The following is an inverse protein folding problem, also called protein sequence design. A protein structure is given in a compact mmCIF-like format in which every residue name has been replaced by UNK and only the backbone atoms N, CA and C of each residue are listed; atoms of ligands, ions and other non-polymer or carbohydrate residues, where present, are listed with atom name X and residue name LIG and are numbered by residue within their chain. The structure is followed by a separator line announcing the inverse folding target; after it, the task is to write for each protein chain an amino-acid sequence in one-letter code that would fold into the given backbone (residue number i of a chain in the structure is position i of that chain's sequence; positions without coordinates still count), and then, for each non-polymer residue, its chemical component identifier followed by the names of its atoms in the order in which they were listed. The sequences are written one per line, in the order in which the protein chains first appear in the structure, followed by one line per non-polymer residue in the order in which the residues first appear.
data_IF_700812314808
#
_entry.id   IF_700812314808
#
_cell.length_a   1.000
_cell.length_b   1.000
_cell.length_c   1.000
_cell.angle_alpha   90.00
_cell.angle_beta   90.00
_cell.angle_gamma   90.00
#
_symmetry.space_group_name_H-M   'P 1'
#
loop_
_entity.id
_entity.type
_entity.pdbx_description
1 polymer ?
#
# COMPACT_ATOMS: atom_id res chain seq x y z
N UNK A 1 -37.50 22.21 18.08
CA UNK A 1 -37.19 21.25 18.16
C UNK A 1 -35.84 20.77 17.30
N UNK A 2 -34.70 20.85 18.00
CA UNK A 2 -33.87 20.77 17.68
C UNK A 2 -33.41 19.12 16.92
N UNK A 3 -32.78 19.03 15.91
CA UNK A 3 -32.88 17.74 15.19
C UNK A 3 -31.24 17.09 15.63
N UNK A 4 -31.85 15.61 16.49
CA UNK A 4 -30.57 14.68 16.86
C UNK A 4 -29.90 14.42 15.60
N UNK A 5 -28.62 14.79 15.89
CA UNK A 5 -27.52 14.56 15.04
C UNK A 5 -27.41 13.04 14.60
N UNK A 6 -27.22 12.34 14.02
CA UNK A 6 -27.05 10.89 13.34
C UNK A 6 -25.66 10.78 14.42
N UNK A 7 -25.72 9.95 15.55
CA UNK A 7 -24.68 9.30 16.03
C UNK A 7 -24.12 8.36 15.05
N UNK A 8 -22.60 8.95 14.52
CA UNK A 8 -21.90 8.30 13.42
C UNK A 8 -21.15 6.90 14.32
N UNK A 9 -21.43 5.82 14.67
CA UNK A 9 -20.86 5.14 14.77
C UNK A 9 -19.57 4.91 14.10
N UNK A 10 -18.34 5.17 15.13
CA UNK A 10 -16.81 4.57 14.40
C UNK A 10 -17.28 2.97 14.06
N UNK A 11 -16.78 2.58 12.96
CA UNK A 11 -16.56 1.27 12.45
C UNK A 11 -15.78 1.11 13.19
N UNK A 12 -15.46 -0.51 14.10
CA UNK A 12 -14.75 -0.99 15.13
C UNK A 12 -13.75 -1.40 14.79
N UNK A 13 -12.42 -0.39 14.94
CA UNK A 13 -10.94 -0.88 14.58
C UNK A 13 -11.10 -2.12 14.14
N UNK A 14 -10.55 -2.72 13.05
CA UNK A 14 -9.70 -4.05 13.15
C UNK A 14 -8.87 -4.47 13.35
N UNK A 15 -9.20 -5.72 14.43
CA UNK A 15 -8.28 -6.17 15.29
C UNK A 15 -6.96 -6.44 14.47
N UNK A 16 -6.19 -5.81 15.09
CA UNK A 16 -4.94 -5.98 14.20
C UNK A 16 -4.00 -7.24 15.02
N UNK A 17 -3.83 -8.43 13.86
CA UNK A 17 -2.90 -9.92 15.23
C UNK A 17 -1.76 -9.07 15.40
N UNK A 18 -1.84 -9.42 16.65
CA UNK A 18 -0.61 -9.25 17.76
C UNK A 18 -0.63 -7.58 17.85
N UNK A 19 -1.89 -7.01 17.88
CA UNK A 19 -2.04 -5.58 18.42
C UNK A 19 -1.17 -4.51 18.06
N UNK A 20 -0.62 -4.66 17.02
CA UNK A 20 1.02 -3.98 16.74
C UNK A 20 0.68 -3.46 15.14
N UNK A 21 0.38 -2.26 14.15
CA UNK A 21 0.25 -2.27 13.05
C UNK A 21 1.49 -1.94 11.95
N UNK A 22 1.48 -2.94 11.35
CA UNK A 22 2.63 -2.74 10.31
C UNK A 22 3.10 -2.03 9.09
N UNK A 23 1.50 -2.20 8.80
CA UNK A 23 1.67 -1.54 7.47
C UNK A 23 1.72 0.00 6.40
N UNK A 24 1.63 0.64 7.75
CA UNK A 24 1.64 2.22 7.96
C UNK A 24 2.00 2.45 9.50
N UNK A 25 3.03 3.47 9.55
CA UNK A 25 3.96 3.50 10.90
C UNK A 25 3.62 4.92 10.91
N UNK A 26 4.26 5.87 10.10
CA UNK A 26 3.47 7.43 9.83
C UNK A 26 3.82 7.96 8.46
N UNK A 27 3.87 9.12 8.25
CA UNK A 27 3.98 9.90 7.48
C UNK A 27 5.26 9.38 6.37
N UNK A 28 5.79 8.74 6.29
CA UNK A 28 7.52 8.31 6.34
C UNK A 28 7.88 7.17 5.94
N UNK A 29 7.01 6.69 6.84
CA UNK A 29 7.01 4.61 7.21
C UNK A 29 6.05 4.14 6.53
N UNK A 30 6.27 3.16 5.38
CA UNK A 30 5.44 2.14 5.49
C UNK A 30 5.35 0.60 4.61
N UNK A 31 5.25 -0.18 4.33
CA UNK A 31 5.57 -0.98 3.82
C UNK A 31 4.42 -1.15 2.96
N UNK A 32 5.10 -1.54 1.56
CA UNK A 32 4.13 -1.93 0.23
C UNK A 32 4.46 -3.18 0.01
N UNK A 33 4.90 -4.38 0.34
CA UNK A 33 5.82 -5.58 0.11
C UNK A 33 4.65 -6.32 -0.43
N UNK A 34 3.54 -6.60 0.15
CA UNK A 34 2.40 -7.63 0.02
C UNK A 34 1.70 -6.92 -1.35
N UNK A 35 2.36 -5.98 -1.80
CA UNK A 35 1.93 -5.61 -3.07
C UNK A 35 2.70 -5.63 -4.17
N UNK A 36 3.47 -6.33 -3.80
CA UNK A 36 4.73 -6.70 -4.48
C UNK A 36 6.13 -5.66 -4.65
N UNK A 37 6.43 -4.74 -4.21
CA UNK A 37 7.15 -3.90 -3.93
C UNK A 37 8.70 -4.32 -4.17
N UNK A 38 9.20 -5.40 -3.56
CA UNK A 38 9.67 -6.32 -3.64
C UNK A 38 10.12 -7.26 -4.81
N UNK A 39 9.41 -7.60 -5.11
CA UNK A 39 8.52 -8.79 -6.65
C UNK A 39 9.38 -8.39 -7.92
N UNK A 40 10.70 -7.88 -7.71
CA UNK A 40 11.32 -7.33 -9.43
C UNK A 40 12.84 -7.43 -9.25
N UNK A 41 13.09 -7.44 -10.73
CA UNK A 41 14.91 -8.08 -11.15
C UNK A 41 15.70 -6.74 -10.35
N UNK A 42 15.53 -5.68 -10.07
CA UNK A 42 15.83 -4.82 -9.74
C UNK A 42 14.90 -3.64 -8.64
N UNK A 43 14.66 -4.20 -7.45
CA UNK A 43 14.43 -3.65 -6.40
C UNK A 43 14.98 -2.83 -5.31
N UNK A 44 16.28 -2.08 -6.14
CA UNK A 44 16.91 -1.33 -5.38
C UNK A 44 16.10 -0.06 -5.06
N UNK A 45 16.51 1.21 -4.08
CA UNK A 45 15.71 1.98 -3.37
C UNK A 45 15.99 3.32 -4.55
N UNK A 46 16.64 3.53 -5.42
CA UNK A 46 16.42 4.50 -6.31
C UNK A 46 15.15 4.25 -7.43
N UNK A 47 15.46 2.93 -8.19
CA UNK A 47 14.60 2.14 -8.50
C UNK A 47 13.47 2.34 -8.62
N UNK A 48 12.89 1.62 -7.19
CA UNK A 48 11.64 1.40 -6.83
C UNK A 48 10.98 3.20 -6.55
N UNK A 49 11.70 4.17 -6.30
CA UNK A 49 11.26 5.15 -6.25
C UNK A 49 10.94 5.68 -7.74
N UNK A 50 11.76 5.79 -8.06
CA UNK A 50 11.39 6.20 -9.90
C UNK A 50 10.50 5.66 -10.35
N UNK A 51 9.99 4.03 -10.08
CA UNK A 51 9.19 3.66 -10.25
C UNK A 51 7.75 3.93 -9.93
N UNK A 52 7.94 3.83 -8.20
CA UNK A 52 6.52 4.41 -7.63
C UNK A 52 6.21 5.97 -7.76
N UNK A 53 6.98 6.79 -8.13
CA UNK A 53 7.04 7.77 -8.18
C UNK A 53 6.12 8.77 -9.92
N UNK A 54 6.90 7.61 -10.90
CA UNK A 54 6.46 7.72 -12.02
C UNK A 54 5.05 6.93 -11.97
N UNK A 55 4.71 5.84 -11.43
CA UNK A 55 2.92 5.65 -11.21
C UNK A 55 1.75 7.05 -10.57
N UNK A 56 2.95 7.36 -9.49
CA UNK A 56 1.51 8.24 -8.82
C UNK A 56 1.48 9.61 -9.38
N UNK A 57 3.26 10.20 -10.49
CA UNK A 57 2.23 11.01 -11.26
C UNK A 57 1.21 10.64 -12.44
N UNK A 58 1.57 9.66 -13.04
CA UNK A 58 0.43 9.56 -13.93
C UNK A 58 -0.89 8.93 -13.40
N UNK A 59 -0.73 8.78 -12.60
CA UNK A 59 -2.40 8.40 -12.00
C UNK A 59 -2.83 9.67 -11.54
N UNK A 60 -2.54 10.56 -10.97
CA UNK A 60 -2.82 12.01 -10.88
C UNK A 60 -3.59 12.79 -11.90
N UNK A 61 -3.38 12.49 -13.06
CA UNK A 61 -3.99 12.57 -14.35
C UNK A 61 -5.47 12.02 -14.60
N UNK A 62 -5.04 10.24 -13.81
CA UNK A 62 -6.59 9.55 -14.54
C UNK A 62 -7.18 10.48 -13.77
N UNK A 63 -8.54 10.29 -14.41
CA UNK A 63 -10.00 10.43 -13.65
C UNK A 63 -10.36 9.21 -12.97
N UNK A 64 -11.28 9.43 -12.15
CA UNK A 64 -11.92 8.49 -10.84
C UNK A 64 -12.64 7.72 -11.81
N UNK A 65 -12.94 7.12 -12.52
CA UNK A 65 -13.83 6.64 -13.45
C UNK A 65 -13.35 4.76 -13.13
N UNK A 66 -13.77 4.21 -13.67
CA UNK A 66 -13.77 2.28 -13.39
C UNK A 66 -12.62 2.11 -15.06
N UNK A 67 -13.42 2.90 -15.89
CA UNK A 67 -12.84 2.33 -17.46
C UNK A 67 -11.04 2.69 -17.29
N UNK A 68 -11.10 4.37 -16.73
CA UNK A 68 -9.51 5.36 -16.74
C UNK A 68 -9.11 4.66 -15.80
N UNK A 69 -9.39 4.15 -15.19
CA UNK A 69 -8.66 3.20 -13.56
C UNK A 69 -8.17 2.33 -14.48
N UNK A 70 -9.05 0.98 -15.06
CA UNK A 70 -8.42 -0.06 -15.41
C UNK A 70 -7.06 0.05 -16.88
N UNK A 71 -7.54 1.34 -17.79
CA UNK A 71 -6.86 1.28 -18.29
C UNK A 71 -5.27 2.13 -17.89
N UNK A 72 -5.15 2.66 -17.02
CA UNK A 72 -3.80 2.95 -15.96
C UNK A 72 -3.47 2.09 -16.16
N UNK A 73 -4.06 0.72 -15.44
CA UNK A 73 -3.99 -0.70 -14.75
C UNK A 73 -3.14 -1.56 -16.27
N UNK A 74 -4.03 -1.45 -17.45
CA UNK A 74 -3.58 -2.27 -18.52
C UNK A 74 -1.95 -1.62 -18.56
N UNK A 75 -2.18 -0.30 -19.12
CA UNK A 75 -0.41 0.33 -19.84
C UNK A 75 0.13 -0.01 -18.38
N UNK A 76 0.14 0.38 -17.12
CA UNK A 76 1.03 0.39 -16.39
C UNK A 76 1.53 -1.29 -16.48
N UNK A 77 0.69 -2.44 -16.84
CA UNK A 77 1.64 -3.75 -16.52
C UNK A 77 2.36 -3.93 -17.76
N UNK A 78 1.66 -3.95 -18.84
CA UNK A 78 2.41 -3.58 -20.15
C UNK A 78 3.45 -3.19 -20.22
N UNK A 79 3.72 -1.26 -19.95
CA UNK A 79 5.39 -1.02 -19.88
C UNK A 79 6.24 -1.85 -18.29
N UNK A 80 5.81 -2.28 -17.68
CA UNK A 80 6.30 -2.64 -16.52
C UNK A 80 6.67 -3.98 -16.46
N UNK A 81 6.36 -4.48 -17.62
CA UNK A 81 6.31 -6.15 -18.10
C UNK A 81 7.86 -6.67 -17.82
N UNK A 82 8.44 -7.25 -17.17
CA UNK A 82 9.76 -7.87 -16.62
C UNK A 82 9.84 -9.47 -16.04
N UNK A 83 10.71 -9.95 -16.07
CA UNK A 83 10.53 -11.36 -15.47
C UNK A 83 10.65 -11.17 -13.79
N UNK A 84 9.87 -11.44 -13.08
CA UNK A 84 9.90 -11.66 -11.08
C UNK A 84 10.44 -13.03 -10.76
N UNK A 85 11.13 -12.24 -9.84
CA UNK A 85 11.67 -13.45 -8.68
C UNK A 85 10.61 -14.25 -8.49
N UNK A 86 9.60 -13.88 -7.88
CA UNK A 86 8.51 -14.94 -8.07
C UNK A 86 7.67 -14.49 -8.86
N UNK A 87 6.98 -15.23 -9.68
CA UNK A 87 6.41 -15.68 -11.15
C UNK A 87 4.35 -15.67 -10.59
N UNK A 88 4.66 -16.64 -9.71
CA UNK A 88 3.19 -16.64 -8.86
C UNK A 88 2.73 -15.30 -8.09
N UNK A 89 3.63 -14.21 -7.24
CA UNK A 89 3.39 -13.04 -6.88
C UNK A 89 2.93 -11.50 -7.65
N UNK A 90 1.74 -11.72 -6.98
CA UNK A 90 1.24 -10.65 -8.24
C UNK A 90 2.14 -8.91 -7.49
N UNK A 91 2.86 -8.44 -8.58
CA UNK A 91 3.30 -6.68 -8.61
C UNK A 91 1.98 -5.61 -8.81
N UNK A 92 1.73 -5.41 -7.74
CA UNK A 92 0.29 -4.42 -7.97
C UNK A 92 0.77 -3.25 -8.58
N UNK A 93 -0.23 -2.48 -9.97
CA UNK A 93 0.47 -1.07 -10.25
C UNK A 93 0.34 -0.40 -9.57
N UNK A 94 -1.27 -0.34 -8.89
CA UNK A 94 -1.68 0.58 -8.10
C UNK A 94 -0.97 1.39 -6.78
N UNK A 95 0.67 0.60 -6.62
CA UNK A 95 1.36 1.07 -5.59
C UNK A 95 1.85 2.21 -6.35
N UNK A 96 1.90 2.92 -5.27
CA UNK A 96 2.90 4.56 -5.64
C UNK A 96 3.56 5.01 -4.39
N UNK A 97 3.91 6.73 -4.79
CA UNK A 97 4.51 7.16 -3.74
C UNK A 97 2.95 7.94 -3.21
N UNK A 98 2.67 7.86 -1.85
CA UNK A 98 1.64 8.57 -1.42
C UNK A 98 2.11 9.28 0.14
N UNK A 99 1.52 10.08 0.67
CA UNK A 99 1.58 10.99 1.71
C UNK A 99 2.44 12.36 1.67
N UNK A 100 2.56 13.18 2.31
CA UNK A 100 3.35 14.72 2.15
C UNK A 100 4.52 14.60 0.91
N UNK A 101 4.22 14.93 0.29
CA UNK A 101 5.64 14.90 -1.21
C UNK A 101 6.28 13.69 -1.49
N UNK A 102 4.98 12.34 -1.42
CA UNK A 102 5.02 11.16 -2.05
C UNK A 102 6.35 10.56 -1.02
N UNK A 103 6.07 10.65 0.37
CA UNK A 103 7.20 10.19 1.17
C UNK A 103 7.43 8.84 1.45
N UNK A 104 6.66 8.18 1.42
CA UNK A 104 6.38 6.71 1.29
C UNK A 104 5.64 5.82 0.71
N UNK A 105 5.53 4.48 0.07
CA UNK A 105 4.75 4.06 -0.31
C UNK A 105 3.43 3.48 -0.08
N UNK A 106 2.04 3.29 -1.36
CA UNK A 106 0.95 3.33 -0.76
C UNK A 106 0.20 2.97 -1.99
N UNK A 107 -1.29 2.43 -1.70
CA UNK A 107 -1.97 2.05 -2.32
C UNK A 107 -2.67 3.64 -2.83
N UNK A 108 -2.69 3.56 -4.35
CA UNK A 108 -3.45 5.08 -5.17
C UNK A 108 -4.62 4.99 -5.21
N UNK A 109 -5.42 3.62 -4.91
CA UNK A 109 -6.40 3.49 -5.19
C UNK A 109 -7.49 4.00 -3.61
N UNK A 110 -6.64 3.98 -2.66
CA UNK A 110 -6.99 4.09 -1.11
C UNK A 110 -8.06 5.44 -1.05
N UNK A 111 -9.50 5.02 -0.15
CA UNK A 111 -9.61 6.39 -0.28
C UNK A 111 -9.20 7.64 0.12
N UNK A 112 -7.90 7.93 1.02
CA UNK A 112 -7.38 8.59 1.39
C UNK A 112 -6.02 9.40 0.36
N UNK A 113 -6.00 8.59 -0.45
CA UNK A 113 -4.76 9.21 -1.63
C UNK A 113 -5.46 10.03 -2.59
N UNK A 114 -4.31 10.61 -2.99
CA UNK A 114 -4.37 11.75 -3.72
C UNK A 114 -5.77 11.98 -4.86
N UNK A 115 -6.46 12.83 -4.86
CA UNK A 115 -8.00 12.73 -5.87
C UNK A 115 -8.97 11.62 -5.54
N UNK A 116 -9.01 11.05 -4.66
CA UNK A 116 -10.11 9.83 -4.52
C UNK A 116 -11.49 10.12 -3.57
N UNK A 117 -10.75 11.59 -2.60
CA UNK A 117 -11.85 12.24 -2.27
C UNK A 117 -13.27 11.07 -1.37
N UNK A 118 -12.30 10.71 -1.01
CA UNK A 118 -12.80 9.27 0.08
C UNK A 118 -13.20 8.40 -0.31
N UNK A 119 -13.29 8.15 -1.43
CA UNK A 119 -13.86 6.78 -2.20
C UNK A 119 -12.78 5.51 -1.95
N UNK A 120 -13.53 4.41 -1.83
CA UNK A 120 -12.56 3.24 -1.85
C UNK A 120 -13.03 2.62 -3.12
N UNK A 121 -11.35 2.70 -3.87
CA UNK A 121 -11.17 2.05 -5.59
C UNK A 121 -11.07 0.84 -5.62
N UNK A 122 -10.26 0.51 -4.21
CA UNK A 122 -9.34 -0.76 -4.09
C UNK A 122 -10.20 -2.31 -4.51
N UNK A 123 -11.32 -2.09 -4.52
CA UNK A 123 -12.44 -2.98 -5.45
C UNK A 123 -11.42 -3.09 -7.17
N UNK A 124 -11.17 -2.31 -7.20
CA UNK A 124 -10.42 -2.46 -8.91
C UNK A 124 -9.07 -3.09 -9.07
N UNK A 125 -8.55 -3.11 -7.93
CA UNK A 125 -7.27 -4.08 -7.98
C UNK A 125 -7.37 -5.67 -8.06
N UNK A 126 -6.33 -6.32 -8.49
CA UNK A 126 -6.38 -7.71 -9.00
C UNK A 126 -6.88 -8.37 -7.53
N UNK A 127 -6.16 -8.01 -6.49
CA UNK A 127 -7.22 -8.78 -5.27
C UNK A 127 -8.19 -8.46 -4.56
N UNK A 128 -9.06 -7.24 -4.83
CA UNK A 128 -10.31 -6.55 -4.74
C UNK A 128 -10.01 -6.07 -3.51
N UNK A 129 -11.07 -5.66 -2.94
CA UNK A 129 -11.24 -4.24 -1.74
C UNK A 129 -11.19 -5.31 -0.46
N UNK A 130 -11.48 -6.18 0.05
CA UNK A 130 -11.14 -7.30 1.02
C UNK A 130 -10.03 -7.53 1.09
N UNK A 131 -9.39 -8.05 -0.10
CA UNK A 131 -8.21 -8.51 0.88
C UNK A 131 -7.03 -7.68 0.56
N UNK A 132 -7.33 -6.42 -0.06
CA UNK A 132 -6.48 -4.89 -0.23
C UNK A 132 -6.70 -4.76 0.96
N UNK A 133 -7.67 -4.49 1.74
CA UNK A 133 -8.31 -3.87 3.39
C UNK A 133 -7.79 -4.43 4.42
N UNK A 134 -8.19 -5.86 4.32
CA UNK A 134 -8.43 -6.56 5.99
C UNK A 134 -6.73 -7.77 5.57
N UNK A 135 -6.25 -7.83 4.93
CA UNK A 135 -4.65 -8.64 4.96
C UNK A 135 -4.00 -8.43 5.56
N UNK A 136 -3.63 -9.50 6.25
CA UNK A 136 -2.42 -9.31 7.34
C UNK A 136 -1.26 -10.41 6.99
N UNK A 137 -0.43 -9.88 6.80
CA UNK A 137 0.97 -10.48 6.25
C UNK A 137 1.36 -11.79 7.09
N UNK A 138 2.19 -12.61 7.22
CA UNK A 138 2.64 -13.96 8.14
C UNK A 138 3.26 -12.92 9.83
N UNK A 139 4.10 -11.85 9.00
CA UNK A 139 5.27 -11.15 10.25
C UNK A 139 3.72 -10.51 11.11
N UNK A 140 2.56 -10.22 11.03
CA UNK A 140 1.79 -9.88 11.73
C UNK A 140 1.17 -10.91 12.79
N UNK A 141 1.31 -12.13 12.74
CA UNK A 141 1.06 -13.22 13.47
C UNK A 141 2.34 -14.54 13.98
N UNK A 142 3.18 -13.93 13.14
CA UNK A 142 4.66 -14.78 13.48
C UNK A 142 5.90 -13.26 14.51
N UNK A 143 5.84 -12.31 13.68
CA UNK A 143 6.62 -11.45 14.58
C UNK A 143 6.27 -11.60 16.31
N UNK A 144 7.02 -11.15 17.36
CA UNK A 144 6.84 -10.99 18.53
C UNK A 144 6.40 -9.86 18.76
N UNK A 145 5.26 -9.12 19.24
CA UNK A 145 4.76 -7.58 19.43
C UNK A 145 5.78 -6.66 20.02
N UNK A 146 7.20 -7.04 21.37
CA UNK A 146 8.27 -6.40 21.51
C UNK A 146 9.10 -6.26 20.00
N UNK A 147 9.52 -6.72 19.22
CA UNK A 147 10.26 -6.90 17.81
C UNK A 147 9.43 -6.10 16.80
N UNK A 148 8.21 -5.99 17.05
CA UNK A 148 7.49 -5.44 15.95
C UNK A 148 7.63 -4.03 15.95
N UNK A 149 7.55 -3.19 17.48
CA UNK A 149 7.69 -2.21 18.11
C UNK A 149 9.23 -1.51 18.10
N UNK A 150 9.91 -2.23 18.26
CA UNK A 150 11.45 -2.05 17.83
C UNK A 150 12.11 -1.36 16.38
N UNK A 151 10.98 -2.68 15.64
CA UNK A 151 11.12 -2.66 14.23
C UNK A 151 10.42 -1.01 13.57
N UNK A 152 9.43 -0.85 14.27
CA UNK A 152 8.75 0.67 13.65
C UNK A 152 8.97 1.50 14.48
N UNK A 153 10.16 1.43 15.28
CA UNK A 153 10.84 2.57 16.19
C UNK A 153 12.36 3.24 15.64
N UNK A 154 13.01 1.79 15.26
CA UNK A 154 14.05 1.74 14.84
C UNK A 154 14.49 2.24 13.19
N UNK A 155 13.84 1.42 12.11
CA UNK A 155 13.52 2.01 10.74
C UNK A 155 12.88 3.13 10.68
N UNK A 156 14.13 4.55 10.31
CA UNK A 156 13.55 5.43 9.88
C UNK A 156 13.06 5.89 8.33
N UNK A 157 13.14 4.37 7.78
CA UNK A 157 12.67 4.74 5.78
C UNK A 157 11.87 3.49 5.56
N UNK A 158 10.96 4.14 4.83
CA UNK A 158 9.74 2.58 4.19
C UNK A 158 10.77 1.82 3.09
N UNK A 159 11.77 2.01 2.49
CA UNK A 159 12.72 1.04 2.11
C UNK A 159 13.13 -0.06 2.92
N UNK A 160 14.00 0.50 3.97
CA UNK A 160 14.44 -0.61 5.25
C UNK A 160 13.59 -1.27 5.46
N UNK A 161 12.46 -0.65 6.35
CA UNK A 161 11.51 -1.37 6.92
C UNK A 161 10.52 -2.21 5.92
N UNK A 162 10.32 -1.79 4.83
CA UNK A 162 9.69 -3.19 4.16
C UNK A 162 10.62 -4.36 4.18
N UNK A 163 11.84 -3.95 4.01
CA UNK A 163 12.46 -5.41 3.72
C UNK A 163 12.43 -5.81 5.03
N UNK A 164 13.08 -5.00 6.38
CA UNK A 164 13.45 -5.61 7.62
C UNK A 164 11.44 -6.63 7.90
N UNK A 165 10.50 -6.03 7.59
CA UNK A 165 9.37 -6.59 7.81
C UNK A 165 9.52 -7.88 7.04
N UNK A 166 9.61 -7.88 5.93
CA UNK A 166 9.75 -9.18 5.21
C UNK A 166 10.19 -10.10 5.63
N UNK A 167 11.63 -10.20 5.82
CA UNK A 167 12.68 -11.14 5.97
C UNK A 167 12.20 -11.78 7.26
N UNK A 168 11.32 -12.86 6.61
CA UNK A 168 11.00 -14.04 7.99
C UNK A 168 11.35 -15.14 8.01
N UNK A 169 12.49 -15.23 8.24
CA UNK A 169 14.15 -16.19 8.38
C UNK A 169 14.38 -16.45 9.67
#
# INVERSE_FOLDING_TARGET
MNPIAPCRLKPPEPVVPGGVYLCQVNDTVSCGACCGLYNRPDATRGRLQELLGGRTETFRRVTRDIDAIDAFRLETERREQCERPYADFYACPFLGLIGPHGSRPGCLLHPLADGNSGIDYRGLSFYGGLACRDYFCPTYRNLPSAHKEIVKTVCGDWYLYGLVITEDR
#
